data_IF_128335226206
#
_entry.id   IF_128335226206
#
_cell.length_a   1.000
_cell.length_b   1.000
_cell.length_c   1.000
_cell.angle_alpha   90.00
_cell.angle_beta   90.00
_cell.angle_gamma   90.00
#
_symmetry.space_group_name_H-M   'P 1'
#
loop_
_entity.id
_entity.type
_entity.pdbx_description
1 polymer ?
#
# COMPACT_ATOMS: atom_id res chain seq x y z
N UNK A 1 -21.15 -19.08 -11.75
CA UNK A 1 -21.25 -17.22 -11.37
C UNK A 1 -21.89 -16.62 -10.80
N UNK A 2 -22.59 -16.42 -9.63
CA UNK A 2 -23.41 -15.91 -8.75
C UNK A 2 -23.94 -14.59 -9.14
N UNK A 3 -25.21 -14.98 -9.52
CA UNK A 3 -25.92 -14.00 -10.46
C UNK A 3 -26.13 -12.74 -9.91
N UNK A 4 -26.10 -12.40 -8.75
CA UNK A 4 -26.48 -10.93 -8.75
C UNK A 4 -25.08 -10.33 -8.09
N UNK A 5 -24.04 -11.00 -7.87
CA UNK A 5 -22.78 -10.06 -7.55
C UNK A 5 -22.00 -9.40 -9.08
N UNK A 6 -21.47 -8.40 -9.25
CA UNK A 6 -20.31 -7.89 -10.45
C UNK A 6 -19.15 -9.03 -10.32
N UNK A 7 -19.10 -9.42 -11.38
CA UNK A 7 -17.46 -9.81 -11.54
C UNK A 7 -16.57 -9.67 -10.71
N UNK A 8 -16.14 -8.40 -11.01
CA UNK A 8 -14.49 -7.51 -10.07
C UNK A 8 -15.26 -8.04 -8.83
N UNK A 9 -16.31 -8.10 -8.02
CA UNK A 9 -16.52 -8.19 -6.74
C UNK A 9 -16.35 -9.86 -6.52
N UNK A 10 -17.32 -10.58 -6.94
CA UNK A 10 -16.70 -12.03 -6.95
C UNK A 10 -15.17 -12.07 -6.97
N UNK A 11 -14.67 -12.15 -7.98
CA UNK A 11 -12.90 -12.14 -8.53
C UNK A 11 -12.66 -12.05 -7.42
N UNK A 12 -12.43 -10.73 -6.88
CA UNK A 12 -11.76 -10.18 -5.53
C UNK A 12 -11.76 -11.33 -4.25
N UNK A 13 -12.99 -11.54 -4.19
CA UNK A 13 -13.51 -12.12 -2.64
C UNK A 13 -12.97 -13.56 -2.92
N UNK A 14 -12.96 -14.20 -4.54
CA UNK A 14 -12.14 -15.73 -4.40
C UNK A 14 -10.52 -15.28 -4.40
N UNK A 15 -10.21 -14.28 -4.90
CA UNK A 15 -8.67 -13.90 -4.45
C UNK A 15 -8.08 -13.57 -2.92
N UNK A 16 -8.45 -12.97 -2.10
CA UNK A 16 -8.83 -13.11 -0.57
C UNK A 16 -9.04 -13.87 -0.31
N UNK A 17 -10.30 -15.12 -0.22
CA UNK A 17 -10.33 -16.38 0.47
C UNK A 17 -8.90 -17.26 0.28
N UNK A 18 -8.42 -17.32 -1.19
CA UNK A 18 -7.24 -18.02 -1.44
C UNK A 18 -6.21 -17.76 -1.04
N UNK A 19 -5.81 -16.41 -0.59
CA UNK A 19 -4.64 -15.66 0.41
C UNK A 19 -4.86 -16.05 1.74
N UNK A 20 -5.73 -15.88 1.97
CA UNK A 20 -6.03 -15.96 3.66
C UNK A 20 -5.99 -17.44 3.57
N UNK A 21 -6.34 -18.39 3.22
CA UNK A 21 -5.94 -20.11 3.05
C UNK A 21 -4.86 -20.25 3.19
N UNK A 22 -4.24 -20.15 2.11
CA UNK A 22 -2.62 -20.60 2.29
C UNK A 22 -1.95 -19.41 3.55
N UNK A 23 -2.25 -18.42 3.67
CA UNK A 23 -1.45 -17.99 4.97
C UNK A 23 -1.72 -18.56 6.35
N UNK A 24 -2.75 -19.21 6.30
CA UNK A 24 -3.19 -20.16 7.49
C UNK A 24 -3.01 -21.10 7.31
N UNK A 25 -2.99 -21.78 6.02
CA UNK A 25 -1.79 -22.97 6.21
C UNK A 25 -0.34 -22.51 6.15
N UNK A 26 0.52 -21.60 6.37
CA UNK A 26 1.57 -21.31 6.53
C UNK A 26 1.36 -21.22 7.92
N UNK A 27 0.70 -20.86 8.83
CA UNK A 27 1.09 -20.64 10.24
C UNK A 27 1.66 -18.64 10.29
N UNK A 28 1.14 -18.10 9.56
CA UNK A 28 1.35 -16.99 9.51
C UNK A 28 0.10 -15.85 10.03
N UNK A 29 0.21 -15.07 10.37
CA UNK A 29 -0.52 -14.12 11.05
C UNK A 29 -0.43 -12.41 10.51
N UNK A 30 -1.83 -12.41 10.34
CA UNK A 30 -2.25 -10.55 9.57
C UNK A 30 -2.43 -9.74 10.40
N UNK A 31 -2.18 -8.99 10.26
CA UNK A 31 -2.65 -7.75 11.71
C UNK A 31 -3.92 -7.14 11.14
N UNK A 32 -4.98 -7.37 11.22
CA UNK A 32 -6.33 -6.89 11.32
C UNK A 32 -5.70 -5.36 11.13
N UNK A 33 -5.34 -4.35 11.87
CA UNK A 33 -5.43 -3.25 12.33
C UNK A 33 -4.38 -2.07 10.79
N UNK A 34 -3.75 -3.41 10.01
CA UNK A 34 -2.44 -3.41 8.90
C UNK A 34 -3.47 -3.37 7.48
N UNK A 35 -4.62 -4.73 8.06
CA UNK A 35 -4.96 -4.87 6.52
C UNK A 35 -6.08 -3.72 5.97
N UNK A 36 -5.45 -3.65 4.35
CA UNK A 36 -6.36 -2.93 3.60
C UNK A 36 -7.21 -4.02 2.32
N UNK A 37 -8.49 -3.88 2.51
CA UNK A 37 -9.76 -5.18 1.69
C UNK A 37 -10.12 -4.16 1.68
N UNK A 38 -11.11 -4.40 0.21
CA UNK A 38 -12.14 -3.86 -0.18
C UNK A 38 -11.86 -1.93 -0.33
N UNK A 39 -10.60 -1.93 -1.09
CA UNK A 39 -10.50 -0.28 -0.93
C UNK A 39 -10.32 -0.02 -2.30
N UNK A 40 -11.05 1.16 -3.03
CA UNK A 40 -10.25 1.30 -4.73
C UNK A 40 -8.83 2.13 -4.35
N UNK A 41 -8.45 2.61 -3.64
CA UNK A 41 -7.09 2.46 -3.37
C UNK A 41 -5.91 1.84 -1.76
N UNK A 42 -4.94 1.69 -2.55
CA UNK A 42 -4.51 0.74 -1.11
C UNK A 42 -2.77 0.79 -1.09
N UNK A 43 -2.20 1.35 0.32
CA UNK A 43 -0.32 1.52 0.42
C UNK A 43 0.21 0.57 0.04
N UNK A 44 0.82 0.22 -1.15
CA UNK A 44 2.06 -0.92 -1.07
C UNK A 44 3.51 -0.21 -0.58
N UNK A 45 3.77 -0.31 -0.33
CA UNK A 45 5.52 -0.20 -0.35
C UNK A 45 6.28 1.74 -0.12
N UNK A 46 4.64 1.97 0.23
CA UNK A 46 4.85 3.59 0.33
C UNK A 46 4.36 4.44 -0.70
N UNK A 47 3.41 3.32 -1.72
CA UNK A 47 3.45 3.99 -3.14
C UNK A 47 1.67 4.08 -2.84
N UNK A 48 0.73 4.87 -3.05
CA UNK A 48 -0.61 4.59 -2.99
C UNK A 48 -0.74 4.57 -4.75
N UNK A 49 -1.51 3.03 -4.46
CA UNK A 49 -2.22 2.49 -5.75
C UNK A 49 -3.58 2.24 -5.87
N UNK A 50 -3.73 2.40 -7.24
CA UNK A 50 -5.41 2.51 -7.37
C UNK A 50 -6.02 2.23 -9.07
N UNK A 51 -6.98 2.04 -9.54
CA UNK A 51 -7.03 2.09 -10.43
C UNK A 51 -6.42 2.68 -12.33
N UNK A 52 -5.99 4.23 -11.29
CA UNK A 52 -5.54 4.95 -12.46
C UNK A 52 -4.24 5.20 -12.68
N UNK A 53 -3.81 4.43 -11.61
CA UNK A 53 -1.76 3.49 -11.66
C UNK A 53 -1.25 3.71 -10.34
N UNK A 54 0.10 4.19 -10.21
CA UNK A 54 0.64 4.25 -8.91
C UNK A 54 1.22 5.95 -8.57
N UNK A 55 1.07 6.42 -7.53
CA UNK A 55 1.71 7.56 -7.03
C UNK A 55 2.36 7.25 -5.39
N UNK A 56 3.07 8.61 -5.51
CA UNK A 56 3.52 7.89 -3.90
C UNK A 56 2.70 8.32 -2.83
N UNK A 57 3.01 8.00 -1.56
CA UNK A 57 2.21 7.81 -0.71
C UNK A 57 2.02 9.47 0.17
N UNK A 58 0.56 10.13 0.26
CA UNK A 58 1.06 11.26 0.84
C UNK A 58 1.63 12.10 1.50
N UNK A 59 1.99 10.31 2.99
CA UNK A 59 2.58 11.21 3.77
C UNK A 59 4.41 11.69 3.29
N UNK A 60 4.76 11.22 2.25
CA UNK A 60 5.90 11.31 1.81
C UNK A 60 6.16 12.00 1.18
N UNK A 61 4.95 12.97 0.42
CA UNK A 61 4.72 14.12 -0.40
C UNK A 61 5.24 15.14 0.99
N UNK A 62 4.20 14.83 1.38
CA UNK A 62 4.38 15.93 3.03
C UNK A 62 5.86 16.24 3.60
N UNK A 63 6.30 15.11 3.66
CA UNK A 63 8.00 14.92 4.14
C UNK A 63 8.46 16.08 3.52
N UNK A 64 8.68 15.22 2.11
CA UNK A 64 9.05 16.14 1.22
C UNK A 64 9.57 18.02 1.20
N UNK A 65 7.60 18.26 0.84
CA UNK A 65 7.03 19.36 1.06
C UNK A 65 7.61 20.56 2.27
N UNK A 66 7.40 19.59 3.64
CA UNK A 66 7.67 20.14 4.54
C UNK A 66 9.56 20.41 5.02
N UNK A 67 10.67 20.12 4.11
CA UNK A 67 11.47 19.52 4.28
C UNK A 67 12.34 21.01 4.80
N UNK A 68 12.89 21.13 6.25
CA UNK A 68 13.65 22.34 6.45
C UNK A 68 14.52 22.27 5.31
N UNK A 69 15.13 23.90 5.54
CA UNK A 69 16.47 23.93 5.17
C UNK A 69 17.74 23.20 5.47
N UNK A 70 18.62 22.04 4.46
CA UNK A 70 19.64 21.78 4.60
C UNK A 70 20.66 21.95 5.08
N UNK A 71 20.94 22.00 6.26
CA UNK A 71 22.65 23.00 6.70
C UNK A 71 23.57 22.48 6.79
N UNK A 72 23.24 21.08 7.07
CA UNK A 72 24.95 19.67 7.12
C UNK A 72 24.49 18.46 6.44
N UNK A 73 25.85 18.11 6.10
CA UNK A 73 26.00 17.18 4.90
C UNK A 73 25.41 15.95 5.63
N UNK A 74 25.00 15.86 6.92
CA UNK A 74 24.10 14.62 7.25
C UNK A 74 22.60 14.74 6.41
N UNK A 75 22.04 15.72 6.73
CA UNK A 75 20.68 15.95 6.57
C UNK A 75 20.75 16.09 4.65
N UNK A 76 22.00 16.69 4.11
CA UNK A 76 21.72 16.30 2.92
C UNK A 76 22.08 14.90 1.90
N UNK A 77 22.58 14.31 2.73
CA UNK A 77 22.82 12.85 2.73
C UNK A 77 21.40 11.83 2.75
N UNK A 78 20.64 12.30 4.14
CA UNK A 78 19.57 12.00 4.37
C UNK A 78 18.45 12.31 3.36
N UNK A 79 18.30 13.09 3.04
CA UNK A 79 17.67 13.78 1.81
C UNK A 79 18.06 13.58 0.63
N UNK A 80 19.25 13.02 -0.04
CA UNK A 80 19.46 12.72 -1.28
C UNK A 80 19.03 11.01 -1.12
N UNK A 81 19.09 10.01 0.04
CA UNK A 81 19.05 9.03 0.55
C UNK A 81 17.16 8.83 0.42
N UNK A 82 16.80 9.42 0.38
CA UNK A 82 15.21 9.46 -0.16
C UNK A 82 14.40 9.92 -1.00
N UNK A 83 15.29 10.59 -2.26
CA UNK A 83 15.11 10.49 -3.58
C UNK A 83 15.46 9.73 -4.14
N UNK A 84 16.59 8.98 -3.85
CA UNK A 84 17.23 7.64 -4.65
C UNK A 84 16.77 6.36 -4.89
#
# INVERSE_FOLDING_TARGET
MNPGIRRFIWEHACDVHRIMHRLGHSGATISAKKLQMCRPEVIIVGQKCSKEGRTPEDVKIEKILNWPPLRTVKEVRGFLGLCG
#
